data_IF_331907661432
#
_entry.id   IF_331907661432
#
_cell.length_a   1.000
_cell.length_b   1.000
_cell.length_c   1.000
_cell.angle_alpha   90.00
_cell.angle_beta   90.00
_cell.angle_gamma   90.00
#
_symmetry.space_group_name_H-M   'P 1'
#
loop_
_entity.id
_entity.type
_entity.pdbx_description
1 polymer ?
#
# COMPACT_ATOMS: atom_id res chain seq x y z
N UNK A 1 -1.04 -15.42 -18.65
CA UNK A 1 -0.88 -15.53 -17.34
C UNK A 1 -1.16 -14.81 -16.62
N UNK A 2 -1.66 -14.93 -15.15
CA UNK A 2 -2.11 -14.03 -14.69
C UNK A 2 -1.12 -13.60 -13.33
N UNK A 3 -0.86 -12.07 -13.56
CA UNK A 3 0.54 -11.86 -13.41
C UNK A 3 0.13 -11.74 -11.60
N UNK A 4 0.50 -12.58 -10.07
CA UNK A 4 0.52 -12.64 -9.17
C UNK A 4 0.97 -11.05 -7.90
N UNK A 5 0.25 -10.50 -8.18
CA UNK A 5 0.52 -9.09 -6.98
C UNK A 5 1.62 -9.48 -6.16
N UNK A 6 3.00 -9.02 -7.01
CA UNK A 6 3.97 -9.42 -5.21
C UNK A 6 3.92 -8.53 -4.12
N UNK A 7 3.00 -7.28 -4.06
CA UNK A 7 2.83 -6.69 -2.94
C UNK A 7 1.81 -7.56 -1.71
N UNK A 8 0.96 -8.40 -2.19
CA UNK A 8 0.32 -9.37 -1.45
C UNK A 8 0.25 -10.62 -1.45
N UNK A 9 1.44 -11.00 -1.84
CA UNK A 9 1.99 -12.03 -1.37
C UNK A 9 1.47 -13.00 -0.10
N UNK A 10 0.55 -14.05 -0.65
CA UNK A 10 0.14 -14.68 0.89
C UNK A 10 -0.85 -13.88 2.26
N UNK A 11 -1.85 -12.87 1.26
CA UNK A 11 -2.68 -11.74 2.26
C UNK A 11 -3.77 -12.62 1.71
N UNK A 12 -4.92 -12.75 2.73
CA UNK A 12 -6.28 -12.88 2.15
C UNK A 12 -6.84 -11.81 1.38
N UNK A 13 -6.39 -10.92 0.95
CA UNK A 13 -7.20 -10.09 0.35
C UNK A 13 -6.97 -10.03 -1.05
N UNK A 14 -8.25 -9.72 -2.34
CA UNK A 14 -7.80 -9.66 -3.57
C UNK A 14 -6.80 -8.23 -3.94
N UNK A 15 -6.56 -8.65 -5.58
CA UNK A 15 -5.87 -7.78 -5.70
C UNK A 15 -6.69 -6.57 -6.16
N UNK A 16 -7.67 -6.46 -6.20
CA UNK A 16 -8.64 -5.74 -6.39
C UNK A 16 -8.91 -5.18 -5.31
N UNK A 17 -8.99 -5.62 -4.23
CA UNK A 17 -9.30 -5.27 -3.08
C UNK A 17 -7.28 -3.88 -2.47
N UNK A 18 -6.69 -4.61 -2.92
CA UNK A 18 -5.53 -4.18 -2.65
C UNK A 18 -5.41 -2.81 -3.50
N UNK A 19 -5.84 -2.91 -4.78
CA UNK A 19 -6.02 -1.48 -5.76
C UNK A 19 -6.95 -0.52 -5.16
N UNK A 20 -7.68 -0.66 -4.71
CA UNK A 20 -8.64 0.04 -3.99
C UNK A 20 -8.13 0.73 -2.26
N UNK A 21 -7.61 -0.05 -1.89
CA UNK A 21 -6.50 0.51 -1.20
C UNK A 21 -5.16 1.28 -1.68
N UNK A 22 -4.59 1.11 -2.64
CA UNK A 22 -3.84 2.13 -3.06
C UNK A 22 -4.58 3.60 -3.33
N UNK A 23 -5.90 3.11 -3.96
CA UNK A 23 -6.55 4.59 -4.47
C UNK A 23 -7.26 5.15 -3.44
N UNK A 24 -7.38 4.92 -2.46
CA UNK A 24 -7.13 5.63 -0.80
C UNK A 24 -6.20 6.41 -0.51
N UNK A 25 -5.38 5.40 -0.59
CA UNK A 25 -4.26 6.11 -0.22
C UNK A 25 -3.69 7.34 -0.78
N UNK A 26 -3.60 7.13 -2.12
CA UNK A 26 -3.43 8.49 -3.28
C UNK A 26 -4.06 9.23 -2.77
N UNK A 27 -5.62 9.16 -3.22
CA UNK A 27 -6.39 10.44 -2.31
C UNK A 27 -6.00 11.04 -0.86
N UNK A 28 -5.17 10.33 -0.38
CA UNK A 28 -4.61 11.00 1.09
C UNK A 28 -6.20 10.90 2.02
N UNK A 29 -6.51 9.71 2.02
CA UNK A 29 -8.00 9.36 3.30
C UNK A 29 -6.46 8.63 4.19
N UNK A 30 -6.88 8.90 5.37
CA UNK A 30 -6.32 8.63 6.92
C UNK A 30 -6.28 6.97 6.78
N UNK A 31 -5.66 6.01 7.78
CA UNK A 31 -5.33 4.84 7.68
C UNK A 31 -6.95 4.39 8.21
N UNK A 32 -7.54 5.33 9.39
CA UNK A 32 -9.12 4.95 9.72
C UNK A 32 -10.60 5.02 8.88
N UNK A 33 -10.55 5.88 7.76
CA UNK A 33 -11.00 5.85 6.73
C UNK A 33 -11.20 5.13 5.96
N UNK A 34 -9.84 4.63 5.62
CA UNK A 34 -9.32 3.47 4.45
C UNK A 34 -10.08 2.27 4.81
N UNK A 35 -9.56 1.88 6.22
CA UNK A 35 -10.21 0.92 7.05
C UNK A 35 -11.88 0.84 6.98
N UNK A 36 -12.37 1.86 7.70
CA UNK A 36 -14.25 1.77 6.97
C UNK A 36 -14.35 1.58 5.74
N UNK A 37 -14.13 2.31 4.85
CA UNK A 37 -14.39 2.10 3.10
C UNK A 37 -13.56 0.75 2.65
N UNK A 38 -12.58 0.23 3.24
CA UNK A 38 -11.99 -0.92 2.59
C UNK A 38 -12.85 -2.06 3.04
N UNK A 39 -13.23 -2.50 4.28
CA UNK A 39 -13.73 -3.33 5.70
C UNK A 39 -12.80 -4.41 6.10
N UNK A 40 -11.34 -3.51 5.57
CA UNK A 40 -10.03 -4.14 6.42
C UNK A 40 -9.88 -3.87 7.70
N UNK A 41 -9.13 -4.61 9.11
CA UNK A 41 -8.69 -4.16 9.86
C UNK A 41 -7.58 -2.96 9.82
N UNK A 42 -8.11 -2.15 10.51
CA UNK A 42 -7.17 -0.49 10.68
C UNK A 42 -5.83 -0.98 10.87
N UNK A 43 -5.23 -2.17 11.23
CA UNK A 43 -3.88 -2.92 11.81
C UNK A 43 -3.35 -3.48 10.32
N UNK A 44 -4.22 -4.21 9.68
CA UNK A 44 -4.01 -4.74 8.23
C UNK A 44 -3.69 -3.15 7.18
N UNK A 45 -4.60 -2.23 7.47
CA UNK A 45 -4.05 -1.15 6.34
C UNK A 45 -2.93 -0.07 7.10
N UNK A 46 -2.89 0.09 8.11
CA UNK A 46 -1.62 0.74 9.10
C UNK A 46 -0.27 -0.04 8.12
N UNK A 47 -0.43 -1.40 8.31
CA UNK A 47 1.17 -1.94 7.76
C UNK A 47 1.00 -1.91 6.13
N UNK A 48 -0.28 -2.12 5.61
CA UNK A 48 -0.21 -1.87 4.19
C UNK A 48 0.54 -0.14 3.81
N UNK A 49 -0.42 0.84 4.27
CA UNK A 49 0.26 2.30 4.26
C UNK A 49 1.46 2.44 4.45
N UNK A 50 2.27 1.65 5.37
CA UNK A 50 3.43 1.84 5.90
C UNK A 50 4.52 1.34 4.99
N UNK A 51 4.44 0.46 4.00
CA UNK A 51 4.78 -0.57 2.99
C UNK A 51 4.96 -0.05 1.70
N UNK A 52 4.02 0.75 1.56
CA UNK A 52 3.55 1.67 0.91
C UNK A 52 4.31 3.10 0.71
N UNK A 53 4.29 3.36 1.50
CA UNK A 53 5.79 4.85 2.38
C UNK A 53 6.83 4.28 1.74
N UNK A 54 7.47 3.09 2.61
CA UNK A 54 8.70 2.72 2.58
C UNK A 54 9.27 2.10 1.27
N UNK A 55 8.37 2.16 0.30
CA UNK A 55 8.48 1.96 -1.33
C UNK A 55 8.72 2.87 -1.72
N UNK A 56 8.06 3.95 -1.84
CA UNK A 56 7.94 5.39 -2.34
C UNK A 56 9.34 5.98 -1.98
N UNK A 57 9.88 5.54 -0.46
CA UNK A 57 11.02 6.49 0.43
C UNK A 57 12.19 5.59 -0.31
N UNK A 58 12.33 4.03 -0.76
CA UNK A 58 13.51 3.64 -1.45
C UNK A 58 13.58 3.54 -2.80
N UNK A 59 12.40 4.31 -3.58
CA UNK A 59 12.51 5.02 -4.71
C UNK A 59 12.87 6.03 -4.86
N UNK A 60 12.71 7.08 -3.77
CA UNK A 60 13.36 8.49 -4.07
C UNK A 60 15.01 8.76 -3.56
N UNK A 61 15.12 7.43 -2.79
CA UNK A 61 16.70 7.37 -2.79
C UNK A 61 17.33 6.72 -3.32
N UNK A 62 16.75 5.42 -4.25
CA UNK A 62 17.33 5.82 -5.23
C UNK A 62 17.71 6.17 -6.50
N UNK A 63 16.64 7.54 -6.67
CA UNK A 63 16.97 8.31 -7.28
C UNK A 63 17.68 10.17 -7.21
N UNK A 64 17.53 9.51 -5.84
CA UNK A 64 17.79 11.03 -5.53
C UNK A 64 19.80 11.36 -5.80
N UNK A 65 20.12 12.26 -6.17
CA UNK A 65 21.97 12.80 -6.29
C UNK A 65 22.33 13.62 -5.46
N UNK A 66 21.64 13.16 -3.72
CA UNK A 66 22.31 13.90 -3.00
C UNK A 66 22.62 12.23 -1.51
N UNK A 67 22.02 11.45 -1.88
CA UNK A 67 22.57 9.92 -0.76
C UNK A 67 23.94 9.25 -1.49
N UNK A 68 25.04 9.84 -1.08
CA UNK A 68 26.30 8.89 -1.23
C UNK A 68 26.52 8.25 -0.15
#
# INVERSE_FOLDING_TARGET
MIHKNKYINSSKISEAKFREIVRYFVADLSATQIATLSGISRNSINRYVMEIRHRIYDFCNSESPFIT
#
